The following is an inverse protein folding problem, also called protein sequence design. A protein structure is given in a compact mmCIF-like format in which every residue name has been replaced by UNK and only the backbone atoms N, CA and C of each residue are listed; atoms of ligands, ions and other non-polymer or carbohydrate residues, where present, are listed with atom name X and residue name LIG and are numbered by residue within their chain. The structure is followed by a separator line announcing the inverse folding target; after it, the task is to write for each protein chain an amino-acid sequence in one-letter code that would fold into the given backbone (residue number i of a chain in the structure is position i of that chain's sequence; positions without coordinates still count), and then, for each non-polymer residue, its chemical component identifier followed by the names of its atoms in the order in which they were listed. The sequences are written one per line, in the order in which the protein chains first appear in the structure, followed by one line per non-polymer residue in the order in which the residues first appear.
data_IF_204494518216
#
_entry.id   IF_204494518216
#
_cell.length_a   1.000
_cell.length_b   1.000
_cell.length_c   1.000
_cell.angle_alpha   90.00
_cell.angle_beta   90.00
_cell.angle_gamma   90.00
#
_symmetry.space_group_name_H-M   'P 1'
#
loop_
_entity.id
_entity.type
_entity.pdbx_description
1 polymer ?
#
# COMPACT_ATOMS: atom_id res chain seq x y z
N UNK A 1 20.67 -35.60 31.89
CA UNK A 1 20.89 -35.41 32.15
C UNK A 1 20.85 -35.00 32.03
N UNK A 2 20.81 -34.85 31.90
CA UNK A 2 20.56 -34.29 32.15
C UNK A 2 20.49 -33.01 31.32
N UNK A 3 20.35 -33.24 31.32
CA UNK A 3 20.63 -32.59 31.35
C UNK A 3 19.98 -31.38 30.56
N UNK A 4 19.96 -32.25 30.65
CA UNK A 4 19.94 -31.25 30.41
C UNK A 4 19.35 -30.12 30.04
N UNK A 5 19.47 -30.86 30.58
CA UNK A 5 19.02 -29.24 30.19
C UNK A 5 18.80 -28.52 29.65
N UNK A 6 19.00 -28.72 29.67
CA UNK A 6 19.30 -28.22 29.08
C UNK A 6 18.78 -27.45 28.73
N UNK A 7 18.85 -27.72 28.35
CA UNK A 7 18.15 -27.21 28.29
C UNK A 7 17.71 -26.14 27.95
N UNK A 8 17.89 -26.50 27.89
CA UNK A 8 17.44 -25.92 27.95
C UNK A 8 17.05 -24.97 27.75
N UNK A 9 17.14 -24.86 27.74
CA UNK A 9 16.35 -24.03 27.30
C UNK A 9 16.79 -23.35 26.55
N UNK A 10 16.47 -23.15 26.55
CA UNK A 10 16.11 -23.02 25.99
C UNK A 10 15.60 -21.36 25.47
N UNK A 11 15.76 -22.12 25.83
CA UNK A 11 15.50 -21.43 25.70
C UNK A 11 15.35 -20.63 25.42
N UNK A 12 15.10 -20.75 25.71
CA UNK A 12 15.20 -20.29 25.32
C UNK A 12 14.57 -19.37 24.59
N UNK A 13 14.86 -19.34 24.64
CA UNK A 13 14.16 -18.66 24.49
C UNK A 13 14.36 -17.78 24.17
N UNK A 14 14.22 -18.24 23.46
CA UNK A 14 13.84 -17.44 23.15
C UNK A 14 13.12 -16.56 22.33
N UNK A 15 13.22 -16.95 23.12
CA UNK A 15 12.23 -16.64 22.28
C UNK A 15 12.02 -15.35 22.27
N UNK A 16 12.38 -15.43 22.07
CA UNK A 16 12.16 -15.11 22.02
C UNK A 16 12.08 -14.47 21.50
N UNK A 17 12.26 -14.44 21.25
CA UNK A 17 11.58 -13.76 20.79
C UNK A 17 11.14 -13.34 20.51
N UNK A 18 11.59 -13.63 20.03
CA UNK A 18 10.78 -13.26 19.74
C UNK A 18 10.16 -13.03 19.42
N UNK A 19 10.08 -12.92 19.59
CA UNK A 19 9.41 -12.58 19.17
C UNK A 19 9.36 -11.78 18.56
N UNK A 20 9.61 -12.28 18.97
CA UNK A 20 8.74 -11.37 18.45
C UNK A 20 8.57 -11.04 17.89
N UNK A 21 8.48 -11.24 17.65
CA UNK A 21 8.53 -11.08 16.83
C UNK A 21 8.78 -10.78 16.02
N UNK A 22 8.61 -11.15 16.16
CA UNK A 22 8.53 -11.34 15.15
C UNK A 22 8.75 -10.71 14.67
N UNK A 23 8.41 -10.84 14.90
CA UNK A 23 7.74 -9.72 13.69
C UNK A 23 8.44 -8.76 13.73
N UNK A 24 9.07 -7.92 14.70
CA UNK A 24 9.95 -7.13 14.68
C UNK A 24 10.97 -7.29 14.28
N UNK A 25 11.31 -8.67 14.13
CA UNK A 25 12.81 -8.78 13.11
C UNK A 25 12.42 -8.63 11.81
N UNK A 26 11.66 -8.05 11.28
CA UNK A 26 11.80 -7.65 10.37
C UNK A 26 13.18 -6.77 9.72
N UNK A 27 12.97 -6.61 8.62
CA UNK A 27 14.58 -6.24 7.90
C UNK A 27 14.33 -4.66 8.12
N UNK A 28 15.44 -3.96 7.56
CA UNK A 28 15.54 -2.30 7.50
C UNK A 28 14.16 -2.07 6.24
N UNK A 29 14.83 -2.82 5.56
CA UNK A 29 13.95 -2.53 4.20
C UNK A 29 12.28 -2.90 4.74
N UNK A 30 11.92 -3.73 5.67
CA UNK A 30 10.05 -4.00 5.92
C UNK A 30 10.28 -2.61 6.62
N UNK A 31 10.76 -2.33 7.42
CA UNK A 31 10.59 -1.20 8.08
C UNK A 31 10.39 -0.11 7.31
N UNK A 32 10.96 0.50 6.24
CA UNK A 32 11.39 1.97 5.39
C UNK A 32 9.65 1.76 4.75
N UNK A 33 9.09 0.29 4.25
CA UNK A 33 7.76 0.16 3.67
C UNK A 33 6.81 0.44 4.48
N UNK A 34 7.04 -0.23 5.66
CA UNK A 34 5.78 0.46 7.02
C UNK A 34 5.49 1.74 7.07
N UNK A 35 6.76 2.48 7.01
CA UNK A 35 6.78 4.27 7.34
C UNK A 35 5.60 4.77 5.68
N UNK A 36 6.39 4.47 5.03
CA UNK A 36 5.52 4.72 3.39
C UNK A 36 4.22 4.25 3.82
N UNK A 37 4.05 2.91 3.81
CA UNK A 37 2.63 2.37 3.75
C UNK A 37 1.93 3.09 4.53
N UNK A 38 2.16 3.43 6.05
CA UNK A 38 1.54 4.06 7.27
C UNK A 38 1.62 5.89 6.62
N UNK A 39 2.41 6.18 6.15
CA UNK A 39 1.70 7.34 5.57
C UNK A 39 0.90 7.63 4.59
N UNK A 40 0.95 6.60 3.95
CA UNK A 40 -0.18 6.56 2.63
C UNK A 40 -1.45 6.45 3.18
N UNK A 41 -1.44 5.64 4.12
CA UNK A 41 -2.45 5.33 4.78
C UNK A 41 -3.48 6.32 5.35
N UNK A 42 -2.46 7.31 6.25
CA UNK A 42 -2.69 8.44 6.60
C UNK A 42 -3.17 9.54 6.23
N UNK A 43 -2.62 9.31 4.88
CA UNK A 43 -2.77 10.28 3.39
C UNK A 43 -4.26 10.05 3.06
N UNK A 44 -4.32 8.78 2.52
CA UNK A 44 -5.79 8.33 2.02
C UNK A 44 -7.02 8.43 3.29
N UNK A 45 -6.88 8.43 4.58
CA UNK A 45 -7.76 8.72 5.54
C UNK A 45 -7.93 10.25 5.67
N UNK A 46 -7.11 11.01 5.74
CA UNK A 46 -7.14 12.57 5.69
C UNK A 46 -8.05 12.97 4.56
N UNK A 47 -7.96 12.62 3.60
CA UNK A 47 -9.21 12.77 2.87
C UNK A 47 -10.70 12.48 3.22
N UNK A 48 -10.89 11.49 3.81
CA UNK A 48 -12.20 10.88 4.13
C UNK A 48 -12.41 9.20 4.03
N UNK A 49 -11.31 8.94 3.28
CA UNK A 49 -11.70 7.37 2.85
C UNK A 49 -11.04 6.74 3.49
N UNK A 50 -11.97 5.19 3.89
CA UNK A 50 -11.35 4.40 4.74
C UNK A 50 -10.95 3.58 4.43
N UNK A 51 -9.35 3.06 4.88
CA UNK A 51 -8.47 2.23 4.57
C UNK A 51 -9.13 0.91 5.10
N UNK A 52 -9.15 0.16 4.07
CA UNK A 52 -9.89 -1.59 4.45
C UNK A 52 -8.66 -2.27 4.78
N UNK A 53 -8.08 -2.41 4.18
CA UNK A 53 -6.56 -3.40 3.69
C UNK A 53 -6.00 -2.91 2.97
N UNK A 54 -4.54 -3.11 3.66
CA UNK A 54 -3.19 -2.09 2.91
C UNK A 54 -2.18 -3.54 2.77
N UNK A 55 -1.30 -4.05 2.37
CA UNK A 55 -0.10 -4.54 2.30
C UNK A 55 0.85 -4.20 0.97
N UNK A 56 2.12 -4.18 1.69
CA UNK A 56 3.14 -4.32 0.39
C UNK A 56 4.00 -5.21 0.12
N UNK A 57 3.89 -5.69 -0.71
CA UNK A 57 5.07 -6.51 -1.75
C UNK A 57 5.75 -5.79 -2.43
N UNK A 58 5.67 -6.59 -3.72
CA UNK A 58 6.20 -6.22 -4.76
C UNK A 58 5.43 -4.80 -5.34
N UNK A 59 4.15 -4.99 -4.80
CA UNK A 59 3.29 -3.36 -4.93
C UNK A 59 2.62 -3.52 -4.08
N UNK A 60 1.89 -2.38 -4.09
CA UNK A 60 1.50 -1.97 -2.80
C UNK A 60 -0.29 -2.15 -2.74
N UNK A 61 -0.70 -2.94 -1.96
CA UNK A 61 -2.32 -3.47 -2.34
C UNK A 61 -3.29 -2.96 -1.61
N UNK A 62 -3.73 -1.55 -1.86
CA UNK A 62 -4.91 -0.81 -1.06
C UNK A 62 -6.50 -1.02 -1.70
N UNK A 63 -7.35 -1.40 -0.37
CA UNK A 63 -8.56 -1.89 -0.26
C UNK A 63 -9.02 -0.73 0.33
N UNK A 64 -10.62 -0.27 -0.50
CA UNK A 64 -10.78 1.01 0.62
C UNK A 64 -12.03 1.82 0.38
N UNK A 65 -12.60 2.15 1.38
CA UNK A 65 -14.21 2.68 0.85
C UNK A 65 -14.24 4.48 0.68
N UNK A 66 -14.30 4.43 -0.82
CA UNK A 66 -14.88 6.01 -0.95
C UNK A 66 -15.06 7.06 0.11
N UNK A 67 -14.58 8.18 0.67
CA UNK A 67 -16.21 8.96 1.44
C UNK A 67 -17.07 9.09 1.53
N UNK A 68 -17.16 8.84 -0.45
CA UNK A 68 -18.87 9.49 -0.87
C UNK A 68 -18.94 7.81 -1.51
N UNK A 69 -20.36 7.33 -1.35
CA UNK A 69 -20.44 5.71 -1.84
C UNK A 69 -21.54 6.13 -2.99
N UNK A 70 -21.17 6.82 -4.13
CA UNK A 70 -21.32 7.20 -5.00
C UNK A 70 -20.02 6.99 -6.45
N UNK A 71 -21.23 6.95 -7.67
CA UNK A 71 -19.70 7.05 -8.83
C UNK A 71 -19.06 8.26 -8.99
N UNK A 72 -19.17 9.54 -8.49
CA UNK A 72 -18.51 10.69 -8.31
C UNK A 72 -17.70 10.45 -6.86
N UNK A 73 -17.88 9.72 -6.09
CA UNK A 73 -17.33 9.81 -4.95
C UNK A 73 -15.87 8.85 -5.11
N UNK A 74 -16.35 7.97 -5.75
CA UNK A 74 -15.37 7.02 -6.39
C UNK A 74 -14.35 7.41 -7.45
N UNK A 75 -14.76 8.03 -8.34
CA UNK A 75 -13.88 9.31 -9.05
C UNK A 75 -12.78 9.94 -8.40
N UNK A 76 -13.51 10.48 -7.29
CA UNK A 76 -12.85 11.67 -6.64
C UNK A 76 -11.50 10.49 -5.55
N UNK A 77 -12.01 9.69 -4.82
CA UNK A 77 -11.12 8.82 -4.40
C UNK A 77 -9.54 7.95 -5.16
N UNK A 78 -10.34 8.07 -6.55
CA UNK A 78 -8.97 7.24 -7.28
C UNK A 78 -8.16 8.76 -7.24
N UNK A 79 -8.90 9.46 -7.78
CA UNK A 79 -7.54 10.86 -7.75
C UNK A 79 -7.16 11.13 -6.25
N UNK A 80 -7.87 10.88 -5.63
CA UNK A 80 -6.98 11.62 -3.78
C UNK A 80 -6.01 10.16 -3.58
N UNK A 81 -6.37 9.36 -3.81
CA UNK A 81 -5.20 8.03 -3.54
C UNK A 81 -4.38 8.34 -4.63
N UNK A 82 -4.37 8.05 -5.94
CA UNK A 82 -3.48 8.14 -6.77
C UNK A 82 -2.31 9.16 -6.34
N UNK A 83 -2.24 10.79 -5.74
CA UNK A 83 -2.22 11.40 -5.47
C UNK A 83 -1.26 10.78 -4.35
N UNK A 84 -2.16 10.86 -3.33
CA UNK A 84 -1.27 10.28 -1.89
C UNK A 84 -0.08 8.87 -2.29
N UNK A 85 -0.51 8.39 -3.31
CA UNK A 85 0.52 7.28 -3.63
C UNK A 85 1.54 7.89 -4.58
N UNK A 86 1.62 8.78 -4.94
CA UNK A 86 2.56 9.72 -6.14
C UNK A 86 3.17 10.41 -5.50
N UNK A 87 2.50 10.70 -4.50
CA UNK A 87 4.06 11.68 -3.12
C UNK A 87 4.85 10.92 -2.60
N UNK A 88 3.93 9.33 -2.16
CA UNK A 88 5.33 8.70 -1.12
C UNK A 88 6.25 8.28 -2.19
N UNK A 89 5.99 7.96 -3.67
CA UNK A 89 6.25 7.23 -4.29
C UNK A 89 7.35 7.94 -5.56
N UNK A 90 7.34 9.01 -5.91
CA UNK A 90 8.29 9.85 -6.71
C UNK A 90 9.42 9.80 -6.92
N UNK A 91 10.02 9.26 -5.65
CA UNK A 91 11.27 9.73 -5.32
C UNK A 91 12.01 8.39 -5.52
N UNK A 92 11.06 7.01 -5.68
CA UNK A 92 11.34 6.25 -6.38
C UNK A 92 12.13 5.33 -4.41
N UNK A 93 11.99 6.04 -4.19
CA UNK A 93 12.74 5.26 -2.67
C UNK A 93 12.12 4.22 -2.17
N UNK A 94 10.52 4.22 -2.39
CA UNK A 94 10.16 2.93 -1.52
C UNK A 94 10.12 1.65 -2.55
N UNK A 95 10.34 1.17 -3.54
CA UNK A 95 11.54 0.40 -3.83
C UNK A 95 9.84 -0.61 -4.49
N UNK A 96 8.66 -0.19 -4.82
CA UNK A 96 7.88 -0.97 -5.17
C UNK A 96 7.52 -0.70 -6.37
N UNK A 97 6.48 -1.41 -6.96
CA UNK A 97 6.81 -1.58 -8.98
C UNK A 97 5.19 -0.62 -9.54
N UNK A 98 4.35 -0.30 -7.98
CA UNK A 98 3.41 0.28 -8.36
C UNK A 98 1.97 -0.10 -7.22
N UNK A 99 1.01 0.63 -7.41
CA UNK A 99 0.02 0.56 -7.04
C UNK A 99 -1.39 -0.59 -7.39
N UNK A 100 -2.28 -1.32 -6.64
CA UNK A 100 -3.38 -1.78 -7.18
C UNK A 100 -4.24 -1.50 -5.99
N UNK A 101 -5.21 -0.75 -6.34
CA UNK A 101 -6.51 -0.53 -5.40
C UNK A 101 -7.52 -1.05 -5.99
N UNK A 102 -8.16 -0.76 -4.72
CA UNK A 102 -9.53 -1.33 -5.23
C UNK A 102 -10.74 -0.62 -4.14
N UNK A 103 -11.86 -0.24 -4.45
CA UNK A 103 -12.65 0.65 -4.33
C UNK A 103 -13.77 -0.26 -3.30
N UNK A 104 -14.29 0.18 -2.53
CA UNK A 104 -15.25 -1.46 -1.76
C UNK A 104 -16.46 -0.24 -1.32
N UNK A 105 -17.47 -0.40 -1.42
CA UNK A 105 -19.05 0.10 -0.88
C UNK A 105 -19.53 -1.05 -0.50
N UNK A 106 -19.92 -1.22 0.91
CA UNK A 106 -20.91 -2.32 1.49
C UNK A 106 -20.13 -3.76 1.93
N UNK A 107 -18.73 -3.46 1.41
CA UNK A 107 -17.76 -4.76 1.22
C UNK A 107 -17.41 -5.44 0.24
N UNK A 108 -18.32 -4.54 -0.69
CA UNK A 108 -18.20 -5.52 -2.28
C UNK A 108 -17.55 -4.32 -3.04
N UNK A 109 -16.52 -4.88 -3.94
CA UNK A 109 -15.24 -4.61 -4.51
C UNK A 109 -16.19 -3.87 -6.12
N UNK A 110 -16.56 -2.16 -5.93
CA UNK A 110 -17.05 -1.59 -7.26
C UNK A 110 -16.29 -0.85 -8.05
N UNK A 111 -14.90 -1.18 -7.79
CA UNK A 111 -14.10 -0.55 -8.72
C UNK A 111 -12.48 -1.26 -8.67
N UNK A 112 -11.96 -1.59 -9.50
CA UNK A 112 -10.31 -1.58 -9.34
C UNK A 112 -9.72 -0.78 -10.29
N UNK A 113 -8.60 -0.51 -9.71
CA UNK A 113 -7.64 0.52 -10.37
C UNK A 113 -5.65 0.66 -10.48
N UNK A 114 -5.34 0.45 -10.84
CA UNK A 114 -3.73 0.56 -10.85
C UNK A 114 -2.91 2.12 -11.10
N UNK A 115 -1.79 1.94 -10.36
CA UNK A 115 -0.92 2.92 -11.19
C UNK A 115 0.30 2.40 -10.72
N UNK A 116 1.03 2.79 -11.88
CA UNK A 116 2.01 1.81 -12.53
C UNK A 116 3.45 2.98 -11.77
N UNK A 117 4.82 2.51 -11.24
CA UNK A 117 5.71 3.01 -10.83
C UNK A 117 6.59 3.77 -12.43
N UNK A 118 6.49 2.82 -13.43
CA UNK A 118 7.02 2.87 -14.18
C UNK A 118 6.43 4.30 -15.06
N UNK A 119 5.05 4.66 -14.70
CA UNK A 119 4.38 5.78 -15.49
C UNK A 119 4.87 6.92 -14.45
N UNK A 120 5.11 6.61 -12.98
CA UNK A 120 5.60 7.91 -12.46
C UNK A 120 7.05 8.45 -13.00
N UNK A 121 7.59 7.67 -13.37
CA UNK A 121 8.94 7.71 -13.49
C UNK A 121 9.13 8.15 -15.34
N UNK A 122 8.40 7.68 -15.67
CA UNK A 122 8.26 8.73 -17.19
C UNK A 122 7.63 10.09 -17.19
N UNK A 123 6.76 10.20 -16.12
CA UNK A 123 6.42 11.99 -16.43
C UNK A 123 7.15 12.75 -15.58
N UNK A 124 8.18 12.29 -14.41
CA UNK A 124 9.35 12.58 -13.93
C UNK A 124 10.56 13.31 -14.94
N UNK A 125 10.87 11.75 -16.02
CA UNK A 125 11.63 12.05 -17.19
C UNK A 125 11.65 13.33 -17.92
N UNK A 126 9.70 13.83 -18.31
CA UNK A 126 9.47 14.56 -18.81
C UNK A 126 9.07 13.73 -20.44
N UNK A 127 8.83 12.25 -20.33
CA UNK A 127 8.30 11.53 -21.48
C UNK A 127 6.85 10.73 -21.49
N UNK A 128 5.88 11.82 -20.52
CA UNK A 128 5.10 11.59 -20.28
C UNK A 128 4.26 12.69 -19.51
N UNK A 129 3.04 13.55 -19.86
CA UNK A 129 2.51 14.86 -19.35
C UNK A 129 1.63 14.24 -18.20
N UNK A 130 1.18 15.08 -17.64
CA UNK A 130 0.76 14.94 -16.22
C UNK A 130 -0.87 14.51 -16.47
N UNK A 131 -1.40 15.00 -17.36
CA UNK A 131 -2.62 14.83 -18.22
C UNK A 131 -2.57 13.34 -18.70
N UNK A 132 -1.44 12.93 -19.31
CA UNK A 132 -1.77 11.69 -20.21
C UNK A 132 -1.35 10.47 -18.64
N UNK A 133 -0.38 10.87 -17.28
CA UNK A 133 -0.47 9.94 -16.15
C UNK A 133 -1.84 9.76 -15.69
N UNK A 134 -2.49 11.21 -15.23
CA UNK A 134 -4.08 10.91 -15.07
C UNK A 134 -4.96 9.82 -15.88
N UNK A 135 -4.50 9.71 -17.35
CA UNK A 135 -5.76 8.98 -18.25
C UNK A 135 -5.09 7.81 -18.08
N UNK A 136 -3.59 7.15 -18.12
CA UNK A 136 -3.48 6.30 -17.39
C UNK A 136 -4.18 5.33 -16.75
N UNK A 137 -3.93 5.97 -15.76
CA UNK A 137 -4.85 5.60 -14.35
C UNK A 137 -6.19 5.32 -14.67
N UNK A 138 -6.49 6.46 -15.46
CA UNK A 138 -8.19 6.05 -15.46
C UNK A 138 -8.38 4.99 -16.33
N UNK A 139 -7.61 4.59 -17.17
CA UNK A 139 -7.83 3.84 -18.24
C UNK A 139 -7.58 2.52 -17.74
N UNK A 140 -6.94 2.14 -16.67
CA UNK A 140 -6.91 1.25 -15.49
C UNK A 140 -8.10 0.73 -14.82
N UNK A 141 -9.11 2.11 -14.63
CA UNK A 141 -9.89 1.61 -14.11
C UNK A 141 -11.12 0.61 -14.56
N UNK A 142 -11.58 -0.47 -13.57
CA UNK A 142 -12.37 -1.51 -14.11
C UNK A 142 -13.61 -1.30 -13.26
N UNK A 143 -14.77 -1.20 -13.42
CA UNK A 143 -15.92 -0.92 -12.60
C UNK A 143 -16.84 -2.38 -12.57
N UNK A 144 -17.23 -2.33 -11.35
CA UNK A 144 -17.79 -3.74 -11.07
C UNK A 144 -19.39 -3.37 -10.49
N UNK A 145 -20.31 -4.35 -11.15
CA UNK A 145 -21.92 -3.81 -11.07
C UNK A 145 -22.37 -4.79 -10.35
#
# INVERSE_FOLDING_TARGET
MRRRSYLLAVAAGLPLAGCSGDDGAETATERGDGVKANALRDAVESEGHAVRELSVGERVALAYTPREPTKEGVRESINDVARAFFDRAYDGQWGVSGLDAAARIDGEVVATWRMEQSWIDAYLDGEMSREELATRVEDSVERRD
#
